data_IF_521947544859
#
_entry.id   IF_521947544859
#
_cell.length_a   1.000
_cell.length_b   1.000
_cell.length_c   1.000
_cell.angle_alpha   90.00
_cell.angle_beta   90.00
_cell.angle_gamma   90.00
#
_symmetry.space_group_name_H-M   'P 1'
#
loop_
_entity.id
_entity.type
_entity.pdbx_description
1 polymer ?
#
# COMPACT_ATOMS: atom_id res chain seq x y z
N UNK A 1 -2.07 -3.13 -6.82
CA UNK A 1 -0.77 -3.39 -6.33
C UNK A 1 0.50 -2.80 -7.23
N UNK A 2 1.44 -2.36 -6.79
CA UNK A 2 2.68 -1.90 -7.87
C UNK A 2 4.00 -2.07 -7.27
N UNK A 3 4.72 -2.98 -8.23
CA UNK A 3 6.14 -3.88 -7.53
C UNK A 3 6.90 -2.55 -6.83
N UNK A 4 7.91 -2.79 -6.05
CA UNK A 4 9.07 -1.23 -5.60
C UNK A 4 9.71 -0.68 -6.63
N UNK A 5 10.27 -1.31 -7.42
CA UNK A 5 10.73 -0.75 -8.33
C UNK A 5 9.59 0.33 -9.29
N UNK A 6 8.69 -0.12 -9.69
CA UNK A 6 7.51 1.00 -10.30
C UNK A 6 6.68 1.85 -9.68
N UNK A 7 7.16 1.66 -8.30
CA UNK A 7 6.26 2.17 -6.76
C UNK A 7 6.65 4.01 -7.35
N UNK A 8 7.60 4.23 -7.38
CA UNK A 8 8.28 5.75 -7.75
C UNK A 8 7.41 6.17 -8.50
N UNK A 9 7.68 5.47 -10.00
CA UNK A 9 7.22 6.25 -10.91
C UNK A 9 5.37 6.40 -10.80
N UNK A 10 5.20 5.75 -10.57
CA UNK A 10 3.62 5.46 -9.97
C UNK A 10 3.25 6.82 -9.15
N UNK A 11 4.13 7.02 -7.93
CA UNK A 11 3.96 8.13 -6.94
C UNK A 11 3.72 9.51 -7.79
N UNK A 12 4.73 9.72 -8.32
CA UNK A 12 5.26 10.51 -9.09
C UNK A 12 4.16 10.67 -10.41
N UNK A 13 3.60 10.19 -11.40
CA UNK A 13 2.55 10.27 -12.18
C UNK A 13 1.44 10.73 -10.92
N UNK A 14 1.21 10.24 -9.93
CA UNK A 14 -0.31 10.93 -9.23
C UNK A 14 0.22 12.03 -8.96
N UNK A 15 0.95 12.39 -8.18
CA UNK A 15 1.55 13.54 -8.23
C UNK A 15 1.64 14.67 -9.17
N UNK A 16 1.74 14.75 -10.26
CA UNK A 16 1.81 15.28 -11.46
C UNK A 16 -0.04 15.57 -12.09
N UNK A 17 -0.88 14.61 -11.36
CA UNK A 17 -2.29 14.97 -11.85
C UNK A 17 -2.72 15.77 -10.82
N UNK A 18 -1.85 15.88 -9.48
CA UNK A 18 -2.80 16.64 -8.43
C UNK A 18 -3.40 15.52 -7.49
N UNK A 19 -3.09 14.47 -7.57
CA UNK A 19 -4.00 13.25 -6.89
C UNK A 19 -3.16 13.28 -5.37
N UNK A 20 -3.55 13.16 -4.33
CA UNK A 20 -3.27 12.40 -3.54
C UNK A 20 -3.11 10.58 -3.18
N UNK A 21 -1.83 10.64 -2.86
CA UNK A 21 -1.80 9.11 -2.61
C UNK A 21 -0.80 8.68 -1.30
N UNK A 22 -1.88 7.56 -0.78
CA UNK A 22 -1.08 6.92 0.43
C UNK A 22 -0.39 5.81 -0.39
N UNK A 23 0.67 4.87 0.59
CA UNK A 23 1.32 4.12 0.36
C UNK A 23 1.64 3.15 1.47
N UNK A 24 1.20 2.05 1.17
CA UNK A 24 1.35 0.95 2.15
C UNK A 24 2.52 -0.13 1.61
N UNK A 25 3.81 -0.28 2.59
CA UNK A 25 4.94 -1.35 1.68
C UNK A 25 5.77 -1.48 3.10
N UNK A 26 6.71 -2.77 3.14
CA UNK A 26 7.53 -3.19 3.87
C UNK A 26 9.02 -2.08 4.16
N UNK A 27 9.03 -1.55 3.11
CA UNK A 27 10.38 -0.43 2.70
C UNK A 27 10.27 0.51 2.82
N UNK A 28 11.34 1.33 3.46
CA UNK A 28 11.56 2.90 3.62
C UNK A 28 10.84 3.49 2.58
N UNK A 29 10.07 4.49 2.61
CA UNK A 29 9.83 5.49 1.79
C UNK A 29 11.23 5.97 0.77
N UNK A 30 10.91 6.05 -0.65
CA UNK A 30 12.35 6.65 -1.10
C UNK A 30 12.33 8.55 -0.89
N UNK A 31 13.91 8.71 -0.73
CA UNK A 31 13.92 9.82 0.35
C UNK A 31 13.31 11.73 -0.78
N UNK A 32 13.21 10.83 -2.08
CA UNK A 32 13.16 11.82 -2.68
C UNK A 32 11.52 11.94 -3.15
N UNK A 33 10.98 12.59 -2.64
CA UNK A 33 9.44 12.76 -3.17
C UNK A 33 8.64 12.35 -2.07
N UNK A 34 8.47 12.88 -0.97
CA UNK A 34 7.10 12.08 0.18
C UNK A 34 6.09 11.64 -0.36
N UNK A 35 5.10 10.72 -0.39
CA UNK A 35 4.10 10.50 -0.67
C UNK A 35 3.01 11.19 0.39
N UNK A 36 1.62 11.76 0.28
CA UNK A 36 0.89 12.22 1.10
C UNK A 36 0.75 11.30 2.68
N UNK A 37 1.17 9.91 2.72
CA UNK A 37 1.02 9.30 3.48
C UNK A 37 1.51 8.30 3.01
N UNK A 38 3.06 7.73 4.28
CA UNK A 38 3.34 6.26 3.99
C UNK A 38 2.95 5.67 5.20
N UNK A 39 2.37 4.18 5.32
CA UNK A 39 2.77 3.29 6.40
C UNK A 39 4.04 2.42 5.77
N UNK A 40 4.39 2.37 6.75
CA UNK A 40 5.89 1.36 6.85
C UNK A 40 5.09 -0.36 7.81
N UNK A 41 5.20 -1.08 7.39
CA UNK A 41 4.63 -2.73 7.60
C UNK A 41 5.29 -3.54 7.84
N UNK A 42 5.18 -4.49 9.00
CA UNK A 42 6.58 -5.45 9.30
C UNK A 42 6.75 -6.20 8.03
N UNK A 43 7.75 -6.53 7.99
CA UNK A 43 8.48 -7.33 6.86
C UNK A 43 8.40 -9.12 6.58
N UNK A 44 7.02 -9.14 7.85
CA UNK A 44 7.22 -10.76 8.28
C UNK A 44 5.98 -10.92 7.29
N UNK A 45 5.32 -11.93 7.54
CA UNK A 45 3.48 -12.37 7.02
C UNK A 45 2.68 -12.54 8.18
N UNK A 46 3.23 -12.27 8.99
CA UNK A 46 2.21 -12.51 10.38
C UNK A 46 1.91 -11.09 10.80
N UNK A 47 2.81 -10.63 11.09
CA UNK A 47 2.87 -8.71 11.63
C UNK A 47 1.98 -8.43 10.66
N UNK A 48 2.56 -8.69 8.79
CA UNK A 48 1.91 -7.92 7.82
C UNK A 48 0.16 -8.11 7.61
N UNK A 49 0.06 -9.42 7.79
CA UNK A 49 -1.69 -9.66 8.25
C UNK A 49 -2.57 -9.39 9.66
N UNK A 50 -1.47 -8.99 10.61
CA UNK A 50 -2.21 -8.23 11.47
C UNK A 50 -2.40 -6.74 11.39
N UNK A 51 -1.40 -6.23 11.20
CA UNK A 51 -1.58 -4.62 10.92
C UNK A 51 -2.04 -4.33 9.63
N UNK A 52 -2.48 -5.38 8.40
CA UNK A 52 -2.93 -4.48 7.00
C UNK A 52 -4.46 -3.84 7.34
N UNK A 53 -5.54 -4.30 8.11
CA UNK A 53 -6.54 -3.79 8.58
C UNK A 53 -6.47 -2.18 8.86
N UNK A 54 -5.74 -2.19 9.97
CA UNK A 54 -5.10 -1.05 10.90
C UNK A 54 -5.15 0.00 9.54
N UNK A 55 -3.97 -0.52 9.03
CA UNK A 55 -2.96 0.46 7.62
C UNK A 55 -4.18 0.87 6.88
N UNK A 56 -4.97 0.46 6.15
CA UNK A 56 -5.95 0.61 5.52
C UNK A 56 -7.04 1.22 5.81
N UNK A 57 -7.53 1.35 7.36
CA UNK A 57 -7.91 2.48 7.43
C UNK A 57 -7.45 3.67 8.19
N UNK A 58 -6.35 3.96 8.65
CA UNK A 58 -5.34 4.92 8.88
C UNK A 58 -5.36 5.50 7.43
N UNK A 59 -5.56 4.93 5.98
CA UNK A 59 -4.77 5.39 4.91
C UNK A 59 -6.41 5.92 4.46
N UNK A 60 -7.36 5.36 4.63
CA UNK A 60 -8.54 5.72 4.29
C UNK A 60 -9.22 7.29 5.11
N UNK A 61 -8.63 7.14 6.47
CA UNK A 61 -8.80 8.61 7.48
C UNK A 61 -7.91 9.86 6.93
N UNK A 62 -6.71 9.46 6.19
CA UNK A 62 -5.72 10.39 5.68
C UNK A 62 -6.67 11.37 4.58
N UNK A 63 -7.45 10.84 3.57
CA UNK A 63 -8.14 11.97 2.90
C UNK A 63 -7.49 11.71 1.72
N UNK A 64 -6.67 10.69 1.21
CA UNK A 64 -6.16 10.47 -0.22
C UNK A 64 -7.11 9.71 -1.24
N UNK A 65 -6.59 10.27 -2.59
CA UNK A 65 -7.53 9.86 -3.55
C UNK A 65 -7.37 8.31 -4.10
N UNK A 66 -6.20 7.89 -3.49
CA UNK A 66 -5.73 6.42 -3.60
C UNK A 66 -4.64 5.55 -2.52
N UNK A 67 -4.71 4.62 -2.55
CA UNK A 67 -4.07 3.73 -1.39
C UNK A 67 -3.13 2.80 -2.49
N UNK A 68 -2.05 2.60 -2.60
CA UNK A 68 -1.39 2.26 -3.33
C UNK A 68 -0.34 1.30 -2.47
N UNK A 69 -0.41 -0.09 -2.61
CA UNK A 69 -0.19 -1.61 -1.90
C UNK A 69 0.71 -1.95 -2.45
N UNK A 70 2.51 -1.74 -2.14
CA UNK A 70 3.31 -2.13 -2.76
C UNK A 70 3.43 -4.23 -2.86
N UNK A 71 4.05 -4.31 -4.03
CA UNK A 71 3.35 -6.00 -4.34
C UNK A 71 4.40 -6.51 -2.95
N UNK A 72 3.60 -7.76 -2.42
CA UNK A 72 4.41 -8.76 -1.27
C UNK A 72 4.90 -9.36 -2.13
N UNK A 73 6.44 -10.42 -1.69
CA UNK A 73 7.04 -11.74 -2.09
C UNK A 73 6.15 -12.43 -2.87
N UNK A 74 6.43 -13.31 -3.66
CA UNK A 74 6.22 -14.07 -4.43
C UNK A 74 6.33 -15.74 -3.38
N UNK A 75 6.35 -15.63 -2.24
CA UNK A 75 6.58 -16.91 -1.22
C UNK A 75 5.26 -17.31 -0.63
N UNK A 76 5.03 -18.69 -0.51
CA UNK A 76 4.06 -19.51 0.08
C UNK A 76 3.79 -18.60 0.91
N UNK A 77 4.89 -18.11 2.18
CA UNK A 77 4.49 -17.51 3.24
C UNK A 77 3.49 -16.46 3.33
N UNK A 78 3.32 -15.35 1.75
CA UNK A 78 2.90 -15.02 1.71
C UNK A 78 1.37 -14.67 1.34
N UNK A 79 1.15 -15.69 0.37
CA UNK A 79 0.03 -16.42 0.24
C UNK A 79 -1.45 -15.80 1.01
N UNK A 80 -1.62 -15.98 2.16
CA UNK A 80 -2.46 -16.03 2.72
C UNK A 80 -2.91 -14.08 3.22
N UNK A 81 -1.40 -13.09 2.75
CA UNK A 81 -1.78 -11.84 3.10
C UNK A 81 -2.12 -11.65 1.70
N UNK A 82 -1.32 -11.84 0.74
CA UNK A 82 -2.00 -11.32 -0.82
C UNK A 82 -3.38 -12.14 -1.02
N UNK A 83 -4.10 -12.91 -0.43
CA UNK A 83 -5.54 -12.74 -0.45
C UNK A 83 -6.33 -12.16 0.31
N UNK A 84 -5.89 -11.55 1.62
CA UNK A 84 -6.52 -11.10 2.18
C UNK A 84 -6.63 -9.61 1.63
N UNK A 85 -5.51 -9.29 0.72
CA UNK A 85 -5.06 -7.77 0.19
C UNK A 85 -6.40 -8.07 -0.76
N UNK A 86 -6.35 -8.70 -1.68
CA UNK A 86 -7.02 -9.12 -2.69
C UNK A 86 -9.14 -9.17 -2.40
N UNK A 87 -9.00 -9.63 -1.50
CA UNK A 87 -10.83 -9.34 -1.28
C UNK A 87 -10.71 -8.16 -0.24
N UNK A 88 -9.52 -7.13 0.54
CA UNK A 88 -10.02 -5.60 0.70
C UNK A 88 -10.18 -5.08 -0.72
N UNK A 89 -9.32 -5.21 -1.22
CA UNK A 89 -9.12 -4.75 -3.06
C UNK A 89 -11.19 -4.72 -3.35
N UNK A 90 -11.39 -5.66 -3.60
CA UNK A 90 -12.39 -6.22 -3.96
C UNK A 90 -13.68 -5.50 -2.79
N UNK A 91 -13.74 -5.16 -1.69
CA UNK A 91 -14.52 -4.41 -0.88
C UNK A 91 -14.34 -3.26 -1.00
N UNK A 92 -13.25 -2.51 -1.38
CA UNK A 92 -12.84 -0.95 -1.58
C UNK A 92 -14.31 -0.09 -2.39
N UNK A 93 -14.73 -1.02 -3.62
CA UNK A 93 -15.33 -0.56 -4.79
C UNK A 93 -16.61 -0.64 -4.54
N UNK A 94 -16.96 -1.10 -2.94
CA UNK A 94 -18.81 -0.96 -2.99
C UNK A 94 -18.93 -0.48 -2.20
N UNK A 95 -19.37 1.23 -2.47
CA UNK A 95 -20.11 1.87 -1.97
C UNK A 95 -20.77 2.70 -2.72
#
# INVERSE_FOLDING_TARGET
MVSGERLLDFINAQRHRGGKCAVISANQPPQAGMPHAWRLMPADPVGYAHDLYAALRDMDHAGVDLIVVEALPADAAWTAVADRLRRAVAGAGQI
#
